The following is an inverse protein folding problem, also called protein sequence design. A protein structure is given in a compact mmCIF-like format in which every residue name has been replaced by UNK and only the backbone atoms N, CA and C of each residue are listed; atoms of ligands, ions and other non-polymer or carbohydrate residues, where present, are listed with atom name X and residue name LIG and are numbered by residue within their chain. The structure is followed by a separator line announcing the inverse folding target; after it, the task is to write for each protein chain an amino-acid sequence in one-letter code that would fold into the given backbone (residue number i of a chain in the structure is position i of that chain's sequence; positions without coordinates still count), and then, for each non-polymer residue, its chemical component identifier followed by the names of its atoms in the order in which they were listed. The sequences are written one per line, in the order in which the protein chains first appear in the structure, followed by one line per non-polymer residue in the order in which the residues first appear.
data_IF_180741384817
#
_entry.id   IF_180741384817
#
_cell.length_a   1.000
_cell.length_b   1.000
_cell.length_c   1.000
_cell.angle_alpha   90.00
_cell.angle_beta   90.00
_cell.angle_gamma   90.00
#
_symmetry.space_group_name_H-M   'P 1'
#
loop_
_entity.id
_entity.type
_entity.pdbx_description
1 polymer ?
#
# COMPACT_ATOMS: atom_id res chain seq x y z
N UNK A 1 1.72 62.23 56.58
CA UNK A 1 2.93 61.52 56.80
C UNK A 1 2.38 60.14 55.72
N UNK A 2 3.09 59.76 54.04
CA UNK A 2 2.11 58.73 53.52
C UNK A 2 3.47 57.85 53.58
N UNK A 3 2.79 56.43 53.74
CA UNK A 3 4.21 55.45 53.41
C UNK A 3 3.30 55.13 51.80
N UNK A 4 4.68 55.34 51.01
CA UNK A 4 4.53 54.71 49.82
C UNK A 4 4.73 53.02 49.78
N UNK A 5 3.95 51.93 49.88
CA UNK A 5 4.74 51.05 49.30
C UNK A 5 5.47 50.92 48.25
N UNK A 6 6.21 50.56 47.84
CA UNK A 6 6.51 50.49 46.63
C UNK A 6 6.42 48.91 46.02
N UNK A 7 5.57 49.14 45.28
CA UNK A 7 5.46 47.50 43.97
C UNK A 7 6.61 46.92 44.09
N UNK A 8 7.00 45.65 43.93
CA UNK A 8 7.80 44.73 43.81
C UNK A 8 7.51 44.34 42.24
N UNK A 9 8.57 44.75 41.49
CA UNK A 9 7.90 43.99 39.60
C UNK A 9 7.50 43.05 39.66
N UNK A 10 6.51 42.13 38.98
CA UNK A 10 5.94 40.92 38.76
C UNK A 10 7.07 39.79 38.49
N UNK A 11 7.85 40.74 37.19
CA UNK A 11 8.76 39.86 36.75
C UNK A 11 9.64 39.19 37.59
N UNK A 12 9.93 39.48 38.62
CA UNK A 12 10.82 38.85 39.65
C UNK A 12 10.19 37.72 40.67
N UNK A 13 8.89 37.73 40.84
CA UNK A 13 7.75 36.55 41.28
C UNK A 13 7.56 35.21 40.03
N UNK A 14 8.04 35.58 38.51
CA UNK A 14 7.79 34.52 38.02
C UNK A 14 9.51 34.06 37.72
N UNK A 15 10.47 34.41 38.16
CA UNK A 15 11.38 33.86 38.58
C UNK A 15 12.12 32.51 39.17
N UNK A 16 11.35 33.05 40.68
CA UNK A 16 11.42 32.65 41.72
C UNK A 16 10.23 31.22 41.92
N UNK A 17 9.38 30.71 40.33
CA UNK A 17 8.81 29.99 40.39
C UNK A 17 9.00 28.92 39.75
N UNK A 18 10.29 28.58 39.00
CA UNK A 18 10.56 27.46 38.21
C UNK A 18 11.09 26.13 39.55
N UNK A 19 10.43 25.18 38.95
CA UNK A 19 10.48 23.74 40.56
C UNK A 19 12.04 23.58 40.30
N UNK A 20 12.89 23.65 41.33
CA UNK A 20 14.41 23.21 41.20
C UNK A 20 14.12 21.51 40.71
N UNK A 21 15.26 21.52 39.77
CA UNK A 21 15.68 20.07 39.86
C UNK A 21 15.28 19.25 40.54
N UNK A 22 15.86 19.20 41.91
CA UNK A 22 15.45 18.31 43.12
C UNK A 22 14.02 18.04 43.25
N UNK A 23 13.15 19.04 42.54
CA UNK A 23 11.71 18.92 43.58
C UNK A 23 10.84 18.54 41.80
N UNK A 24 11.18 18.63 41.14
CA UNK A 24 11.16 17.83 39.59
C UNK A 24 11.38 16.51 39.72
N UNK A 25 12.69 16.03 40.33
CA UNK A 25 12.85 14.65 40.54
C UNK A 25 11.84 13.98 41.73
N UNK A 26 11.59 14.92 42.68
CA UNK A 26 11.09 14.12 43.61
C UNK A 26 9.47 13.88 43.18
N UNK A 27 9.40 14.84 42.48
CA UNK A 27 7.69 14.85 41.82
C UNK A 27 7.96 13.71 41.06
N UNK A 28 9.08 13.41 39.85
CA UNK A 28 9.05 11.70 39.32
C UNK A 28 8.86 10.77 40.01
N UNK A 29 9.72 10.61 41.22
CA UNK A 29 9.22 9.63 41.87
C UNK A 29 8.16 9.28 42.57
N UNK A 30 7.15 9.97 42.91
CA UNK A 30 6.09 9.85 43.64
C UNK A 30 4.63 9.38 42.13
N UNK A 31 4.82 9.28 41.31
CA UNK A 31 4.14 9.13 40.18
C UNK A 31 3.64 7.31 40.26
N UNK A 32 2.34 7.35 39.42
CA UNK A 32 2.39 6.01 39.59
C UNK A 32 2.68 5.24 38.63
N UNK A 33 3.02 3.87 38.27
CA UNK A 33 3.55 3.77 37.10
C UNK A 33 2.85 3.36 35.71
N UNK A 34 3.20 3.51 34.69
CA UNK A 34 1.59 2.81 33.62
C UNK A 34 1.33 1.98 33.92
N UNK A 35 1.69 0.99 34.23
CA UNK A 35 1.59 -0.31 34.67
C UNK A 35 0.51 -0.34 36.25
N UNK A 36 0.59 0.56 36.96
CA UNK A 36 -0.82 0.83 37.87
C UNK A 36 -1.85 1.23 37.26
N UNK A 37 -1.42 1.97 35.60
CA UNK A 37 -3.07 2.75 35.36
C UNK A 37 -3.37 1.51 34.10
N UNK A 38 -3.09 0.27 34.49
CA UNK A 38 -3.27 -0.79 33.53
C UNK A 38 -3.16 -0.42 31.95
N UNK A 39 -1.99 0.55 31.55
CA UNK A 39 -1.02 0.60 30.72
C UNK A 39 -0.02 -0.54 30.46
N UNK A 40 1.08 -0.25 29.49
CA UNK A 40 2.29 -0.68 29.78
C UNK A 40 1.97 -2.37 29.17
N UNK A 41 0.74 -2.73 28.47
CA UNK A 41 1.34 -4.37 28.22
C UNK A 41 1.99 -5.08 27.11
N UNK A 42 2.56 -6.47 27.53
CA UNK A 42 3.44 -6.64 26.06
C UNK A 42 3.14 -6.47 25.09
N UNK A 43 2.45 -5.60 24.48
CA UNK A 43 2.11 -5.62 23.14
C UNK A 43 3.00 -4.63 22.58
N UNK A 44 2.48 -4.28 21.43
CA UNK A 44 3.80 -3.42 20.68
C UNK A 44 2.97 -1.85 20.99
N UNK A 45 1.83 -1.23 21.17
CA UNK A 45 1.33 -0.60 22.02
C UNK A 45 1.92 0.27 23.53
N UNK A 46 2.02 -1.11 24.68
CA UNK A 46 2.41 -0.89 25.53
C UNK A 46 4.30 -1.06 25.09
N UNK A 47 5.33 -1.46 25.00
CA UNK A 47 6.70 -1.20 24.23
C UNK A 47 6.73 0.13 24.41
N UNK A 48 5.92 0.55 23.16
CA UNK A 48 6.19 2.52 23.39
C UNK A 48 5.34 3.02 24.87
N UNK A 49 4.36 2.67 25.26
CA UNK A 49 4.09 3.14 26.92
C UNK A 49 5.34 3.15 27.26
N UNK A 50 6.27 2.03 27.99
CA UNK A 50 7.60 1.77 28.44
C UNK A 50 8.75 2.29 28.31
N UNK A 51 8.82 2.34 26.73
CA UNK A 51 9.93 3.32 26.53
C UNK A 51 9.50 4.98 26.82
N UNK A 52 8.53 5.49 26.20
CA UNK A 52 7.94 7.01 26.81
C UNK A 52 8.19 7.08 28.62
N UNK A 53 7.81 6.10 29.32
CA UNK A 53 7.61 6.06 30.85
C UNK A 53 9.14 5.84 31.35
N UNK A 54 9.97 5.02 30.84
CA UNK A 54 11.90 5.05 30.90
C UNK A 54 12.55 6.24 30.32
N UNK A 55 11.79 6.92 29.40
CA UNK A 55 12.51 8.41 29.07
C UNK A 55 11.99 9.36 29.90
N UNK A 56 11.36 9.54 30.41
CA UNK A 56 10.38 10.05 31.63
C UNK A 56 10.98 10.51 33.05
N UNK A 57 10.98 8.82 32.99
CA UNK A 57 10.80 8.28 34.73
C UNK A 57 11.98 8.38 35.28
N UNK A 58 13.50 7.41 34.09
CA UNK A 58 14.83 7.33 34.31
C UNK A 58 15.67 8.51 33.76
N UNK A 59 15.23 9.02 32.77
CA UNK A 59 16.15 9.80 32.25
C UNK A 59 15.98 11.42 32.08
N UNK A 60 14.60 11.63 33.13
CA UNK A 60 14.03 12.92 33.53
C UNK A 60 13.75 13.76 32.29
N UNK A 61 13.54 13.32 31.36
CA UNK A 61 12.78 13.98 30.40
C UNK A 61 11.44 14.27 30.48
N UNK A 62 10.98 16.04 30.44
CA UNK A 62 9.61 16.35 30.10
C UNK A 62 9.06 15.39 29.00
N UNK A 63 7.50 15.06 29.66
CA UNK A 63 6.73 13.91 28.46
C UNK A 63 6.77 14.70 26.79
N UNK A 64 6.80 15.70 26.69
CA UNK A 64 6.57 16.45 25.07
C UNK A 64 8.36 15.72 24.96
N UNK A 65 9.21 15.51 25.42
CA UNK A 65 10.81 15.53 25.04
C UNK A 65 10.68 14.04 25.33
N UNK A 66 10.06 12.89 26.01
CA UNK A 66 10.10 12.06 25.88
C UNK A 66 9.13 11.52 24.76
N UNK A 67 8.24 11.74 23.94
CA UNK A 67 7.61 11.70 23.00
C UNK A 67 8.67 11.81 21.69
N UNK A 68 9.15 12.82 21.79
CA UNK A 68 10.24 13.48 20.33
C UNK A 68 11.77 12.12 20.65
N UNK A 69 12.39 12.39 21.69
CA UNK A 69 13.29 11.30 21.80
C UNK A 69 12.99 9.89 21.35
N UNK A 70 11.83 9.47 21.68
CA UNK A 70 11.17 8.28 21.66
C UNK A 70 10.87 8.00 20.08
N UNK A 71 10.26 8.97 19.55
CA UNK A 71 9.85 8.49 18.02
C UNK A 71 11.24 9.14 17.25
N UNK A 72 11.98 10.09 17.56
CA UNK A 72 13.42 9.88 16.82
C UNK A 72 14.07 8.33 16.80
N UNK A 73 14.45 8.11 18.25
CA UNK A 73 14.83 6.58 18.21
C UNK A 73 14.29 5.57 17.12
N UNK A 74 13.56 5.64 17.37
CA UNK A 74 12.27 4.39 16.50
C UNK A 74 12.23 5.02 14.71
N UNK A 75 12.49 5.57 14.44
CA UNK A 75 12.60 6.37 13.14
C UNK A 75 14.17 6.32 12.92
N UNK A 76 14.89 6.42 13.68
CA UNK A 76 16.56 6.03 13.58
C UNK A 76 16.86 4.25 13.37
N UNK A 77 15.80 3.38 14.46
CA UNK A 77 16.31 1.79 14.45
C UNK A 77 15.11 1.69 12.48
N UNK A 78 14.59 2.56 12.00
CA UNK A 78 13.75 1.69 10.83
C UNK A 78 14.28 2.33 9.62
N UNK A 79 15.23 3.19 10.12
CA UNK A 79 15.98 4.15 8.94
C UNK A 79 16.57 3.44 8.00
N UNK A 80 17.61 1.96 8.22
CA UNK A 80 18.46 1.44 7.38
C UNK A 80 16.80 0.53 6.51
N UNK A 81 15.87 0.38 6.75
CA UNK A 81 14.76 -0.27 6.23
C UNK A 81 15.07 0.36 5.28
N UNK A 82 14.16 1.63 5.47
CA UNK A 82 13.77 3.16 4.78
C UNK A 82 14.91 2.72 3.68
N UNK A 83 15.96 2.65 4.02
CA UNK A 83 17.58 2.98 2.95
C UNK A 83 17.59 1.53 1.94
N UNK A 84 16.79 0.93 2.41
CA UNK A 84 16.73 -0.78 1.72
C UNK A 84 15.70 -0.30 0.33
N UNK A 85 14.78 -0.03 1.13
CA UNK A 85 13.02 0.23 0.60
C UNK A 85 13.23 1.35 -1.01
N UNK A 86 14.13 1.81 -0.77
CA UNK A 86 14.17 3.49 -1.54
C UNK A 86 15.20 3.03 -2.44
N UNK A 87 16.39 2.07 -2.24
CA UNK A 87 17.62 1.44 -3.52
C UNK A 87 15.99 0.34 -4.31
N UNK A 88 15.96 -0.52 -3.61
CA UNK A 88 14.51 -1.54 -4.58
C UNK A 88 13.16 -0.53 -5.28
N UNK A 89 13.29 0.18 -4.71
CA UNK A 89 12.12 1.18 -5.57
C UNK A 89 12.98 1.91 -6.57
N UNK A 90 14.08 2.48 -6.48
CA UNK A 90 14.95 3.21 -7.61
C UNK A 90 15.30 1.63 -8.84
N UNK A 91 15.98 0.72 -8.30
CA UNK A 91 15.84 -0.36 -9.56
C UNK A 91 14.71 -0.72 -10.32
N UNK A 92 13.52 -0.82 -9.24
CA UNK A 92 12.12 -0.80 -10.17
C UNK A 92 11.98 -0.25 -11.19
N UNK A 93 12.30 1.31 -10.90
CA UNK A 93 11.31 2.35 -11.41
C UNK A 93 12.61 2.03 -12.51
N UNK A 94 13.76 2.06 -12.63
CA UNK A 94 14.39 1.91 -13.80
C UNK A 94 14.16 1.09 -15.10
N UNK A 95 13.51 0.05 -14.67
CA UNK A 95 13.24 -1.25 -14.99
C UNK A 95 11.46 -1.43 -15.80
N UNK A 96 11.01 0.07 -15.48
CA UNK A 96 9.21 -0.14 -15.24
C UNK A 96 9.00 -0.13 -16.20
N UNK A 97 9.07 0.62 -17.80
CA UNK A 97 8.50 0.30 -18.85
C UNK A 97 8.71 -0.80 -19.77
N UNK A 98 9.35 -1.85 -19.30
CA UNK A 98 10.11 -3.06 -19.16
C UNK A 98 9.22 -4.11 -19.06
N UNK A 99 9.08 -3.85 -17.85
CA UNK A 99 8.03 -4.45 -16.75
C UNK A 99 6.77 -4.34 -17.03
N UNK A 100 6.49 -2.93 -17.51
CA UNK A 100 4.74 -2.81 -17.79
C UNK A 100 4.60 -3.39 -18.88
N UNK A 101 5.40 -3.55 -20.04
CA UNK A 101 5.25 -4.50 -21.31
C UNK A 101 4.86 -5.82 -21.71
N UNK A 102 6.07 -6.36 -20.43
CA UNK A 102 5.63 -7.67 -20.13
C UNK A 102 4.47 -8.46 -19.37
N UNK A 103 4.48 -7.35 -18.34
CA UNK A 103 3.04 -7.41 -17.46
C UNK A 103 1.74 -7.15 -18.49
N UNK A 104 1.59 -6.17 -19.44
CA UNK A 104 0.86 -6.63 -20.44
C UNK A 104 0.21 -7.66 -21.53
N UNK A 105 1.64 -8.47 -21.88
CA UNK A 105 1.49 -9.79 -22.59
C UNK A 105 1.34 -10.72 -21.79
N UNK A 106 1.58 -10.43 -20.77
CA UNK A 106 0.72 -11.60 -19.60
C UNK A 106 -0.74 -10.99 -19.72
N UNK A 107 -1.19 -10.60 -19.26
CA UNK A 107 -2.68 -9.98 -19.05
C UNK A 107 -3.11 -10.69 -20.31
N UNK A 108 -2.75 -9.78 -21.62
CA UNK A 108 -3.53 -10.17 -23.25
C UNK A 108 -3.47 -11.63 -23.20
N UNK A 109 -2.38 -12.66 -23.00
CA UNK A 109 -1.82 -13.80 -23.18
C UNK A 109 -3.21 -14.56 -21.94
N UNK A 110 -3.54 -14.00 -21.03
CA UNK A 110 -4.65 -14.57 -19.80
C UNK A 110 -5.73 -14.50 -20.17
N UNK A 111 -6.05 -13.42 -20.97
CA UNK A 111 -7.46 -13.24 -21.57
C UNK A 111 -7.32 -14.13 -22.81
N UNK A 112 -6.77 -14.24 -23.60
CA UNK A 112 -6.93 -14.79 -24.98
C UNK A 112 -7.04 -16.46 -24.59
N UNK A 113 -7.06 -16.88 -23.10
CA UNK A 113 -7.74 -18.32 -22.60
C UNK A 113 -6.30 -19.47 -23.17
N UNK A 114 -5.54 -18.88 -23.66
CA UNK A 114 -4.70 -19.41 -24.15
C UNK A 114 -3.04 -20.14 -23.19
N UNK A 115 -3.59 -21.14 -22.35
CA UNK A 115 -2.39 -21.58 -21.27
C UNK A 115 -0.92 -21.66 -21.87
N UNK A 116 -0.95 -22.04 -22.68
CA UNK A 116 0.47 -22.17 -23.07
C UNK A 116 1.23 -20.46 -23.49
N UNK A 117 0.69 -19.54 -23.98
CA UNK A 117 1.20 -18.19 -24.21
C UNK A 117 1.07 -17.66 -22.83
N UNK A 118 0.11 -17.99 -21.95
CA UNK A 118 -0.02 -17.32 -20.41
C UNK A 118 1.21 -18.05 -19.89
N UNK A 119 1.85 -19.15 -19.62
CA UNK A 119 2.90 -19.76 -18.88
C UNK A 119 4.16 -19.08 -19.61
N UNK A 120 4.13 -19.25 -21.02
CA UNK A 120 5.72 -18.22 -21.52
C UNK A 120 5.64 -17.24 -21.38
N UNK A 121 4.56 -16.36 -21.22
CA UNK A 121 4.57 -14.75 -20.78
C UNK A 121 4.68 -15.00 -19.54
N UNK A 122 4.38 -15.24 -18.89
CA UNK A 122 4.84 -15.39 -16.95
C UNK A 122 6.32 -15.85 -16.66
N UNK A 123 6.69 -16.60 -17.53
CA UNK A 123 7.74 -17.20 -17.40
C UNK A 123 8.85 -16.13 -17.30
N UNK A 124 8.77 -15.32 -19.06
CA UNK A 124 9.23 -14.34 -19.60
C UNK A 124 9.65 -13.30 -18.53
N UNK A 125 7.96 -12.60 -17.53
CA UNK A 125 8.04 -12.13 -16.93
C UNK A 125 9.05 -12.32 -15.42
N UNK A 126 9.09 -13.78 -15.36
CA UNK A 126 9.95 -14.01 -13.93
C UNK A 126 11.33 -14.02 -14.05
N UNK A 127 11.72 -14.48 -15.58
CA UNK A 127 12.85 -14.58 -16.11
C UNK A 127 13.55 -13.13 -15.88
N UNK A 128 12.64 -12.02 -16.31
CA UNK A 128 13.06 -10.56 -16.65
C UNK A 128 13.92 -10.30 -15.26
N UNK A 129 12.81 -10.38 -13.85
CA UNK A 129 12.43 -10.49 -12.65
C UNK A 129 13.72 -10.91 -12.04
N UNK A 130 14.41 -11.70 -12.32
CA UNK A 130 15.30 -12.72 -11.76
C UNK A 130 16.82 -11.92 -13.06
N UNK A 131 16.62 -11.44 -13.80
CA UNK A 131 18.03 -11.07 -14.31
C UNK A 131 18.07 -9.60 -13.86
N UNK A 132 17.26 -9.12 -13.69
CA UNK A 132 16.96 -7.52 -13.20
C UNK A 132 17.71 -7.64 -11.34
N UNK A 133 16.94 -8.28 -10.80
CA UNK A 133 16.99 -8.37 -9.66
C UNK A 133 15.65 -7.75 -9.22
N UNK A 134 14.88 -7.67 -9.49
CA UNK A 134 13.73 -6.33 -9.09
C UNK A 134 12.16 -7.19 -8.78
N UNK A 135 11.86 -7.14 -7.40
CA UNK A 135 10.67 -7.79 -7.12
C UNK A 135 9.54 -6.57 -6.81
N UNK A 136 8.76 -6.28 -7.52
CA UNK A 136 7.32 -5.35 -7.05
C UNK A 136 6.71 -5.18 -5.64
N UNK A 137 7.39 -6.25 -4.69
CA UNK A 137 6.60 -6.36 -3.27
C UNK A 137 7.94 -5.88 -2.35
N UNK A 138 8.82 -5.54 -2.96
CA UNK A 138 10.25 -4.93 -2.00
C UNK A 138 10.14 -3.54 -1.91
N UNK A 139 9.47 -3.09 -3.00
CA UNK A 139 8.43 -1.32 -2.08
C UNK A 139 7.67 -0.92 -1.20
N UNK A 140 7.36 -2.15 -1.04
CA UNK A 140 6.05 -2.06 0.16
C UNK A 140 6.49 -2.56 1.53
N UNK A 141 7.96 -2.63 1.62
CA UNK A 141 8.52 -2.86 2.92
C UNK A 141 8.31 -1.68 3.68
N UNK A 142 8.38 -0.66 2.83
CA UNK A 142 8.67 0.89 4.04
C UNK A 142 7.01 1.34 4.60
N UNK A 143 6.36 1.13 3.82
CA UNK A 143 4.93 1.17 4.88
C UNK A 143 4.60 0.13 5.65
N UNK A 144 4.74 -1.04 5.18
CA UNK A 144 4.67 -2.66 5.79
C UNK A 144 5.25 -2.47 6.85
N UNK A 145 6.25 -1.71 7.26
CA UNK A 145 6.88 -1.23 8.55
C UNK A 145 6.84 -0.36 9.41
N UNK A 146 6.60 0.83 8.69
CA UNK A 146 6.25 2.32 9.44
C UNK A 146 4.49 2.22 10.00
N UNK A 147 3.41 1.58 9.18
CA UNK A 147 2.46 1.56 9.46
C UNK A 147 1.36 1.07 10.84
N UNK A 148 2.73 0.12 11.55
CA UNK A 148 2.66 -0.86 12.74
C UNK A 148 3.07 0.39 13.85
N UNK A 149 3.98 0.89 13.22
CA UNK A 149 4.87 1.75 14.59
C UNK A 149 4.00 2.82 14.55
N UNK A 150 3.47 3.33 13.81
CA UNK A 150 2.56 4.24 13.77
C UNK A 150 1.45 4.10 14.20
N UNK A 151 0.30 3.47 14.05
CA UNK A 151 -0.65 2.81 14.75
C UNK A 151 -0.67 2.60 16.40
N UNK A 152 1.30 1.92 16.82
CA UNK A 152 1.69 2.01 18.39
C UNK A 152 1.48 2.77 18.69
N UNK A 153 2.47 3.93 18.24
CA UNK A 153 2.71 5.44 18.47
C UNK A 153 1.63 5.75 18.69
N UNK A 154 0.52 6.07 17.71
CA UNK A 154 -0.94 6.29 18.05
C UNK A 154 -1.38 5.64 19.01
N UNK A 155 -1.88 5.09 18.80
CA UNK A 155 -2.55 4.24 20.55
C UNK A 155 -1.91 4.00 21.59
N UNK A 156 -0.90 4.21 21.46
CA UNK A 156 -0.55 4.74 22.87
C UNK A 156 0.06 5.64 23.49
N UNK A 157 -0.24 6.72 23.10
CA UNK A 157 -0.32 8.32 23.44
C UNK A 157 -2.04 8.65 23.45
N UNK A 158 -2.59 7.69 22.55
CA UNK A 158 -3.96 8.19 22.44
C UNK A 158 -4.75 7.43 24.00
N UNK A 159 -4.04 6.16 24.26
CA UNK A 159 -4.80 5.80 25.41
C UNK A 159 -4.20 6.63 26.37
N UNK A 160 -2.72 6.92 26.71
CA UNK A 160 -2.14 7.32 27.85
C UNK A 160 -2.92 9.40 28.01
N UNK A 161 -3.57 9.47 27.06
CA UNK A 161 -3.74 10.98 27.05
C UNK A 161 -5.78 10.56 27.12
N UNK A 162 -6.40 9.39 27.16
CA UNK A 162 -7.48 9.18 27.61
C UNK A 162 -8.05 8.68 28.86
N UNK A 163 -7.06 7.66 29.14
CA UNK A 163 -6.89 7.49 30.56
C UNK A 163 -5.99 8.37 31.02
N UNK A 164 -6.24 9.78 31.20
CA UNK A 164 -4.85 11.11 31.74
C UNK A 164 -4.02 10.56 32.46
N UNK A 165 -2.99 10.28 32.26
CA UNK A 165 -1.45 10.00 33.23
C UNK A 165 -1.46 11.45 34.00
N UNK A 166 -1.58 11.74 34.57
CA UNK A 166 -1.76 13.11 35.65
C UNK A 166 -0.69 14.06 35.37
N UNK A 167 0.92 13.82 35.09
CA UNK A 167 2.02 14.57 34.95
C UNK A 167 1.97 14.72 33.20
N UNK A 168 1.00 14.15 32.43
CA UNK A 168 1.05 14.69 30.71
C UNK A 168 0.00 16.05 30.53
N UNK A 169 -0.39 16.45 31.91
CA UNK A 169 -1.41 17.27 31.82
C UNK A 169 -0.69 18.37 32.23
N UNK A 170 0.63 18.62 32.89
CA UNK A 170 1.59 19.35 32.76
C UNK A 170 2.77 19.25 31.94
N UNK A 171 3.05 18.28 31.47
CA UNK A 171 4.85 18.13 30.97
C UNK A 171 4.60 18.14 29.42
N UNK A 172 3.39 18.93 29.20
CA UNK A 172 3.88 19.83 27.74
C UNK A 172 4.68 21.24 26.83
N UNK A 173 4.59 21.88 26.19
CA UNK A 173 5.83 22.95 26.30
C UNK A 173 4.89 23.81 25.54
N UNK A 174 5.71 25.08 25.12
CA UNK A 174 5.25 26.19 25.05
C UNK A 174 3.31 26.70 24.72
N UNK A 175 2.90 26.79 23.71
CA UNK A 175 1.57 27.10 24.10
C UNK A 175 0.39 25.88 24.36
N UNK A 176 1.21 24.26 24.41
CA UNK A 176 0.23 23.56 24.57
C UNK A 176 0.81 22.96 25.93
N UNK A 177 0.86 23.29 27.34
CA UNK A 177 1.36 22.58 28.59
C UNK A 177 0.34 21.15 28.82
N UNK A 178 -0.88 20.89 28.50
CA UNK A 178 -1.51 19.83 28.65
C UNK A 178 -1.00 18.74 27.00
N UNK A 179 -1.05 17.52 27.47
CA UNK A 179 -0.88 17.28 26.58
C UNK A 179 -1.71 15.69 26.26
N UNK A 180 -2.67 16.04 27.49
CA UNK A 180 -3.96 15.23 27.15
C UNK A 180 -5.35 15.67 26.20
N UNK A 181 -5.24 17.07 26.27
CA UNK A 181 -6.22 18.03 26.07
C UNK A 181 -5.91 18.29 24.02
N UNK A 182 -7.04 18.61 23.47
CA UNK A 182 -6.64 19.36 22.39
C UNK A 182 -6.03 20.41 21.94
N UNK A 183 -5.04 20.87 21.06
CA UNK A 183 -4.29 21.97 20.61
C UNK A 183 -5.53 23.43 21.12
N UNK A 184 -5.47 24.12 22.47
CA UNK A 184 -5.95 25.71 22.39
C UNK A 184 -6.51 26.51 21.43
N UNK A 185 -5.05 26.45 20.57
CA UNK A 185 -4.74 27.39 19.14
C UNK A 185 -4.95 26.65 17.69
N UNK A 186 -4.89 25.36 18.06
CA UNK A 186 -4.98 24.48 16.72
C UNK A 186 -3.93 24.69 15.59
N UNK A 187 -2.36 24.89 16.17
CA UNK A 187 -1.67 25.04 15.81
C UNK A 187 -0.82 24.12 15.00
N UNK A 188 -1.01 22.44 16.00
CA UNK A 188 -0.21 21.93 15.99
C UNK A 188 -1.07 20.82 14.46
N UNK A 189 -2.03 20.96 14.63
CA UNK A 189 -2.91 20.01 13.82
C UNK A 189 -3.23 20.60 12.36
N UNK A 190 -2.70 22.22 12.17
CA UNK A 190 -2.15 22.61 10.61
C UNK A 190 -1.09 22.79 10.78
N UNK A 191 0.03 22.33 10.99
CA UNK A 191 1.11 22.18 11.04
C UNK A 191 2.02 20.99 10.58
N UNK A 192 1.02 19.86 11.16
CA UNK A 192 1.16 18.67 11.23
C UNK A 192 0.52 18.16 9.51
N UNK A 193 -0.48 18.76 9.07
CA UNK A 193 -1.07 18.90 7.93
C UNK A 193 -0.49 18.91 6.94
N UNK A 194 -0.05 20.48 7.17
CA UNK A 194 0.94 21.47 6.12
C UNK A 194 1.94 19.99 5.93
N UNK A 195 2.92 19.92 6.83
CA UNK A 195 3.91 18.84 6.73
C UNK A 195 3.91 18.16 5.95
N UNK A 196 2.40 17.23 6.45
CA UNK A 196 2.36 15.47 5.73
C UNK A 196 2.21 16.28 4.26
N UNK A 197 1.60 17.34 3.94
CA UNK A 197 1.49 17.40 2.40
C UNK A 197 2.69 17.74 1.74
N UNK A 198 3.69 18.40 2.41
CA UNK A 198 5.04 18.74 1.98
C UNK A 198 5.59 17.38 1.78
N UNK A 199 5.26 15.99 3.13
CA UNK A 199 6.19 14.92 2.84
C UNK A 199 5.28 13.98 1.34
N UNK A 200 4.66 14.25 1.42
CA UNK A 200 3.73 13.93 -0.09
C UNK A 200 4.17 14.62 -1.36
N UNK A 201 4.62 15.92 -1.34
CA UNK A 201 5.10 16.24 -2.94
C UNK A 201 6.64 15.90 -2.48
N UNK A 202 7.31 16.24 -1.67
CA UNK A 202 8.71 15.89 -1.81
C UNK A 202 8.62 14.16 -2.06
N UNK A 203 7.80 13.62 -0.83
CA UNK A 203 8.27 11.85 -1.39
C UNK A 203 7.41 11.40 -2.68
N UNK A 204 6.61 12.41 -3.47
CA UNK A 204 6.03 11.49 -4.79
C UNK A 204 7.22 11.62 -5.91
N UNK A 205 8.26 12.61 -5.45
CA UNK A 205 9.76 12.27 -6.98
C UNK A 205 10.27 11.07 -6.18
N UNK A 206 10.38 10.52 -5.16
CA UNK A 206 10.68 9.40 -4.85
C UNK A 206 10.33 7.85 -5.42
N UNK A 207 9.26 8.38 -5.83
CA UNK A 207 7.92 7.10 -6.19
C UNK A 207 8.63 6.27 -7.48
N UNK A 208 7.45 5.56 -7.91
CA UNK A 208 7.62 4.97 -9.05
C UNK A 208 6.89 6.49 -10.18
N UNK A 209 7.28 6.25 -11.20
CA UNK A 209 6.69 7.29 -12.35
C UNK A 209 5.55 6.65 -13.17
N UNK A 210 4.26 5.71 -12.44
CA UNK A 210 3.24 5.37 -13.28
C UNK A 210 2.21 5.92 -13.39
N UNK A 211 1.89 6.40 -14.45
CA UNK A 211 0.81 7.12 -14.26
C UNK A 211 -0.51 6.65 -14.03
N UNK A 212 -1.01 5.59 -13.84
CA UNK A 212 -1.73 5.52 -12.69
C UNK A 212 -1.75 5.13 -11.55
N UNK A 213 -0.67 5.93 -10.92
CA UNK A 213 -0.04 6.71 -9.70
C UNK A 213 -0.70 7.76 -9.72
N UNK A 214 -0.65 8.63 -10.72
CA UNK A 214 -0.84 9.82 -11.09
C UNK A 214 -2.33 10.48 -10.47
N UNK A 215 -3.23 9.64 -10.62
CA UNK A 215 -5.06 9.36 -9.62
C UNK A 215 -4.70 9.68 -8.31
N UNK A 216 -4.03 8.10 -7.97
CA UNK A 216 -3.35 8.23 -6.66
C UNK A 216 -3.04 9.26 -6.35
N UNK A 217 -1.81 10.01 -6.36
CA UNK A 217 -1.12 10.94 -6.03
C UNK A 217 -2.32 12.45 -5.58
N UNK A 218 -2.89 12.25 -6.65
CA UNK A 218 -4.27 13.50 -6.13
C UNK A 218 -5.03 12.72 -5.37
N UNK A 219 -5.60 11.97 -5.21
CA UNK A 219 -6.41 11.61 -3.72
C UNK A 219 -5.40 11.36 -2.70
N UNK A 220 -4.37 11.06 -2.73
CA UNK A 220 -2.79 11.15 -1.59
C UNK A 220 -3.13 12.60 -1.08
N UNK A 221 -2.75 13.87 -2.36
CA UNK A 221 -2.94 14.98 -1.45
C UNK A 221 -4.19 15.85 -1.18
N UNK A 222 -5.09 15.35 -1.59
CA UNK A 222 -6.32 15.64 -0.42
C UNK A 222 -6.44 14.77 0.90
N UNK A 223 -5.97 13.95 0.89
CA UNK A 223 -6.22 12.74 2.01
C UNK A 223 -5.59 13.76 3.33
N UNK A 224 -4.52 14.49 3.35
CA UNK A 224 -4.58 15.58 4.72
C UNK A 224 -5.56 16.45 5.03
N UNK A 225 -6.44 16.88 3.93
CA UNK A 225 -7.00 17.67 4.39
C UNK A 225 -8.33 17.07 5.14
N UNK A 226 -8.71 16.19 4.58
CA UNK A 226 -9.96 15.46 4.68
C UNK A 226 -9.96 14.64 6.10
N UNK A 227 -8.78 14.40 6.63
CA UNK A 227 -8.18 13.54 7.70
C UNK A 227 -8.43 15.13 8.79
N UNK A 228 -7.32 16.06 8.48
CA UNK A 228 -7.71 16.94 9.42
C UNK A 228 -8.74 17.81 10.46
N UNK A 229 -10.14 17.67 10.08
CA UNK A 229 -11.61 17.45 10.64
C UNK A 229 -11.97 16.47 11.50
N UNK A 230 -11.40 15.27 11.33
CA UNK A 230 -11.13 14.06 12.05
C UNK A 230 -10.56 13.92 13.14
N UNK A 231 -9.30 14.61 13.16
CA UNK A 231 -8.08 14.73 14.01
C UNK A 231 -8.08 15.83 15.01
N UNK A 232 -8.60 16.64 14.32
CA UNK A 232 -8.31 18.36 15.10
C UNK A 232 -8.31 18.57 16.60
N UNK A 233 -9.29 17.82 16.88
CA UNK A 233 -9.49 17.56 18.76
C UNK A 233 -8.83 16.09 19.18
N UNK A 234 -8.00 16.08 19.00
CA UNK A 234 -7.09 14.77 19.27
C UNK A 234 -6.00 15.27 20.18
N UNK A 235 -5.80 14.80 21.17
CA UNK A 235 -4.72 15.22 22.04
C UNK A 235 -3.27 15.57 21.79
N UNK A 236 -2.92 16.52 22.28
CA UNK A 236 -1.58 17.36 21.49
C UNK A 236 -0.51 16.36 21.79
N UNK A 237 -0.49 15.77 22.69
CA UNK A 237 0.68 14.49 22.42
C UNK A 237 0.83 13.32 21.36
N UNK A 238 -0.36 13.24 20.73
CA UNK A 238 -0.31 12.58 19.17
C UNK A 238 0.03 13.41 18.08
N UNK A 239 -0.14 14.91 18.66
CA UNK A 239 0.41 15.99 17.25
C UNK A 239 1.69 16.29 17.54
N UNK A 240 2.29 15.85 18.89
CA UNK A 240 3.83 15.88 18.80
C UNK A 240 4.75 15.02 18.24
N UNK A 241 4.00 13.80 18.94
CA UNK A 241 4.75 13.02 17.65
C UNK A 241 4.49 12.57 15.98
N UNK A 242 3.22 13.30 16.10
CA UNK A 242 3.34 12.96 14.56
C UNK A 242 3.90 14.36 13.78
N UNK A 243 4.31 15.15 14.48
CA UNK A 243 4.74 16.71 13.85
C UNK A 243 6.26 16.24 13.82
N UNK A 244 6.68 15.23 14.81
CA UNK A 244 8.30 14.86 15.04
C UNK A 244 8.55 14.10 14.10
N UNK A 245 7.57 12.91 13.95
CA UNK A 245 7.49 11.70 12.84
C UNK A 245 7.51 12.95 11.13
N UNK A 246 6.93 13.55 11.09
CA UNK A 246 6.83 14.13 9.97
C UNK A 246 8.20 15.24 9.80
N UNK A 247 8.97 16.21 10.58
CA UNK A 247 10.17 16.48 10.65
C UNK A 247 11.19 15.53 10.05
N UNK A 248 11.21 14.39 10.79
CA UNK A 248 12.21 13.63 11.08
C UNK A 248 11.85 12.94 8.88
N UNK A 249 10.75 12.55 8.46
CA UNK A 249 10.64 12.48 7.53
C UNK A 249 11.20 13.62 6.23
N UNK A 250 10.76 14.60 6.28
CA UNK A 250 10.97 15.61 5.47
C UNK A 250 12.81 15.74 5.86
N UNK A 251 13.62 16.00 7.15
CA UNK A 251 14.93 15.99 7.18
C UNK A 251 15.97 14.29 6.46
N UNK A 252 15.10 13.19 6.33
CA UNK A 252 15.17 12.19 5.62
C UNK A 252 15.01 12.08 4.17
N UNK A 253 14.21 12.89 3.92
CA UNK A 253 14.37 13.06 2.31
C UNK A 253 15.12 14.08 1.77
N UNK A 254 15.50 15.04 2.69
CA UNK A 254 16.31 16.23 2.43
C UNK A 254 17.69 15.66 1.99
N UNK A 255 18.19 14.51 3.10
CA UNK A 255 18.96 13.60 2.75
C UNK A 255 18.84 12.77 2.20
N UNK A 256 18.21 11.34 1.51
CA UNK A 256 18.42 10.89 0.67
C UNK A 256 18.04 11.13 -0.72
N UNK A 257 17.93 12.50 -1.01
CA UNK A 257 17.69 13.16 -2.42
C UNK A 257 19.30 13.53 -2.50
N UNK A 258 19.91 14.10 -1.97
CA UNK A 258 21.40 14.56 -1.56
C UNK A 258 22.30 13.32 -2.30
N UNK A 259 22.77 14.11 -3.91
CA UNK A 259 23.69 13.05 -4.34
C UNK A 259 24.81 12.04 -3.96
N UNK A 260 25.92 12.69 -3.18
CA UNK A 260 26.83 12.45 -2.53
C UNK A 260 26.04 11.32 -1.45
N UNK A 261 25.31 11.46 -0.58
CA UNK A 261 24.42 10.87 0.62
C UNK A 261 23.75 9.46 -0.20
N UNK A 262 23.26 9.35 -1.41
CA UNK A 262 23.05 8.56 -2.76
C UNK A 262 23.80 7.10 -2.98
N UNK A 263 25.06 8.10 -2.95
CA UNK A 263 26.28 7.24 -3.63
C UNK A 263 26.52 6.42 -2.83
N UNK A 264 26.99 7.16 -1.02
CA UNK A 264 27.53 6.25 -0.41
C UNK A 264 26.19 5.07 0.17
N UNK A 265 25.29 5.47 -0.02
CA UNK A 265 24.41 4.46 0.29
C UNK A 265 24.17 3.25 -0.61
N UNK A 266 24.32 3.51 -1.56
CA UNK A 266 24.24 2.91 -3.37
C UNK A 266 22.90 2.76 -3.44
N UNK A 267 22.43 3.90 -3.49
CA UNK A 267 20.69 3.98 -4.26
C UNK A 267 20.92 4.56 -4.97
N UNK A 268 20.74 3.60 -6.59
CA UNK A 268 21.07 3.73 -7.87
C UNK A 268 20.21 5.13 -8.13
N UNK A 269 20.60 5.83 -9.86
CA UNK A 269 20.13 7.25 -9.74
C UNK A 269 18.62 6.69 -10.46
N UNK A 270 17.75 7.36 -10.36
CA UNK A 270 16.49 6.95 -10.66
C UNK A 270 16.53 7.81 -12.55
N UNK A 271 16.40 6.64 -13.20
CA UNK A 271 16.02 7.05 -14.83
C UNK A 271 14.32 7.81 -15.07
N UNK A 272 14.71 9.17 -15.45
CA UNK A 272 13.40 9.25 -16.09
C UNK A 272 12.85 9.09 -17.27
N UNK A 273 11.85 8.58 -17.22
CA UNK A 273 11.20 7.96 -18.23
C UNK A 273 10.54 9.14 -19.34
N UNK A 274 10.64 8.51 -20.87
CA UNK A 274 9.87 9.67 -21.25
C UNK A 274 8.40 9.25 -21.13
N UNK A 275 7.14 10.07 -21.34
CA UNK A 275 5.60 9.80 -20.83
C UNK A 275 5.19 8.92 -22.26
N UNK A 276 6.07 8.98 -23.12
CA UNK A 276 5.46 7.61 -24.12
C UNK A 276 6.07 6.22 -23.69
N UNK A 277 6.94 6.22 -23.12
CA UNK A 277 7.50 4.87 -22.57
C UNK A 277 6.40 4.24 -21.56
N UNK A 278 5.74 4.80 -20.46
CA UNK A 278 5.03 4.56 -19.56
C UNK A 278 3.21 3.76 -20.37
N UNK A 279 2.47 3.25 -19.39
CA UNK A 279 1.30 2.63 -19.96
C UNK A 279 0.44 3.76 -19.77
N UNK A 280 -0.77 3.78 -20.72
CA UNK A 280 -1.47 5.10 -21.15
C UNK A 280 -2.15 4.95 -19.73
N UNK A 281 -2.60 6.55 -19.26
CA UNK A 281 -2.92 6.88 -18.62
C UNK A 281 -4.93 6.53 -18.60
N UNK A 282 -4.77 5.62 -17.96
CA UNK A 282 -6.28 4.87 -18.18
C UNK A 282 -7.18 5.40 -16.77
N UNK A 283 -7.81 6.78 -16.87
CA UNK A 283 -8.10 7.48 -15.75
C UNK A 283 -8.59 6.28 -14.92
N UNK A 284 -8.33 6.41 -12.99
CA UNK A 284 -8.77 5.68 -12.00
C UNK A 284 -10.33 4.53 -12.06
N UNK A 285 -11.16 5.50 -12.88
CA UNK A 285 -12.02 4.79 -12.64
C UNK A 285 -12.41 3.81 -14.10
N UNK A 286 -11.77 4.52 -14.79
CA UNK A 286 -11.35 3.19 -16.08
C UNK A 286 -10.75 2.08 -15.82
N UNK A 287 -9.55 2.10 -15.21
CA UNK A 287 -8.47 0.83 -14.62
C UNK A 287 -9.25 0.05 -13.68
N UNK A 288 -10.29 0.85 -12.36
CA UNK A 288 -11.19 -0.15 -11.95
C UNK A 288 -11.89 -1.16 -12.71
N UNK A 289 -12.76 -0.30 -13.71
CA UNK A 289 -13.77 -0.92 -14.66
C UNK A 289 -12.70 -2.30 -15.11
N UNK A 290 -11.88 -1.73 -16.13
CA UNK A 290 -10.74 -3.30 -17.06
C UNK A 290 -10.34 -4.23 -15.76
N UNK A 291 -9.96 -3.80 -14.24
CA UNK A 291 -9.77 -4.92 -13.71
C UNK A 291 -10.67 -5.61 -12.78
N UNK A 292 -11.94 -4.90 -12.81
CA UNK A 292 -13.16 -5.82 -12.57
C UNK A 292 -13.67 -6.61 -13.83
N UNK A 293 -13.73 -6.51 -14.84
CA UNK A 293 -14.12 -7.11 -16.02
C UNK A 293 -13.07 -8.15 -16.57
N UNK A 294 -11.91 -7.74 -16.14
CA UNK A 294 -10.59 -8.74 -16.32
C UNK A 294 -11.00 -9.64 -15.59
N UNK A 295 -11.03 -9.60 -14.01
CA UNK A 295 -11.47 -10.59 -13.01
C UNK A 295 -13.08 -11.35 -13.39
N UNK A 296 -13.82 -10.90 -13.91
CA UNK A 296 -14.69 -12.01 -14.24
C UNK A 296 -14.85 -12.64 -15.45
N UNK A 297 -14.16 -11.95 -16.55
CA UNK A 297 -13.45 -12.77 -17.77
C UNK A 297 -12.59 -14.18 -16.90
N UNK A 298 -11.62 -14.00 -16.00
CA UNK A 298 -10.98 -14.38 -15.61
C UNK A 298 -12.01 -16.16 -14.86
N UNK A 299 -12.74 -15.16 -13.82
CA UNK A 299 -13.56 -16.29 -13.43
C UNK A 299 -14.57 -17.41 -13.77
N UNK A 300 -15.03 -16.30 -14.96
CA UNK A 300 -15.59 -16.99 -16.54
C UNK A 300 -15.17 -18.18 -17.13
N UNK A 301 -13.66 -17.74 -16.87
CA UNK A 301 -12.88 -19.20 -18.24
C UNK A 301 -12.46 -20.11 -16.55
N UNK A 302 -12.31 -20.11 -15.45
CA UNK A 302 -12.20 -20.98 -14.74
C UNK A 302 -13.37 -21.87 -14.53
N UNK A 303 -14.75 -21.27 -14.64
CA UNK A 303 -15.73 -22.38 -14.38
C UNK A 303 -16.20 -22.57 -16.01
N UNK A 304 -15.56 -22.44 -16.82
CA UNK A 304 -15.81 -22.62 -18.26
C UNK A 304 -14.77 -24.46 -17.93
N UNK A 305 -13.95 -24.14 -17.59
CA UNK A 305 -12.93 -25.67 -17.23
C UNK A 305 -13.57 -26.33 -16.21
N UNK A 306 -13.69 -26.08 -15.40
CA UNK A 306 -14.47 -26.27 -14.35
C UNK A 306 -16.00 -27.15 -15.01
N UNK A 307 -16.47 -27.09 -15.73
CA UNK A 307 -17.57 -27.20 -16.39
C UNK A 307 -17.02 -28.51 -17.30
N UNK A 308 -16.33 -28.14 -17.93
CA UNK A 308 -15.84 -29.17 -19.02
C UNK A 308 -14.79 -30.37 -18.11
N UNK A 309 -14.10 -30.16 -17.19
CA UNK A 309 -13.43 -31.51 -16.21
C UNK A 309 -14.75 -32.56 -15.65
N UNK A 310 -15.79 -31.31 -15.39
CA UNK A 310 -16.90 -32.13 -14.66
C UNK A 310 -17.65 -33.23 -15.87
N UNK A 311 -17.36 -32.61 -16.71
CA UNK A 311 -18.41 -33.35 -17.78
C UNK A 311 -17.38 -34.38 -18.69
N UNK A 312 -16.62 -33.86 -18.64
CA UNK A 312 -15.65 -35.49 -18.96
C UNK A 312 -15.38 -36.27 -17.61
N UNK A 313 -15.04 -36.05 -16.65
CA UNK A 313 -15.40 -37.19 -15.50
C UNK A 313 -17.44 -37.78 -15.87
N UNK A 314 -18.15 -36.88 -15.66
CA UNK A 314 -19.38 -37.56 -15.58
C UNK A 314 -19.47 -38.65 -17.09
N UNK A 315 -18.81 -38.17 -18.41
CA UNK A 315 -18.87 -38.89 -19.66
C UNK A 315 -18.36 -40.35 -19.06
N UNK A 316 -16.95 -40.23 -18.71
CA UNK A 316 -15.97 -41.12 -18.35
C UNK A 316 -16.80 -42.35 -16.87
N UNK A 317 -17.69 -41.63 -16.40
CA UNK A 317 -18.64 -42.36 -15.11
C UNK A 317 -19.87 -42.97 -15.58
N UNK A 318 -20.56 -42.46 -16.65
CA UNK A 318 -21.80 -42.92 -17.29
C UNK A 318 -21.80 -44.11 -17.83
N UNK A 319 -23.18 -44.93 -18.37
CA UNK A 319 -23.11 -46.07 -18.93
C UNK A 319 -22.52 -46.29 -20.33
N UNK A 320 -21.89 -47.20 -20.90
CA UNK A 320 -21.21 -47.13 -22.18
C UNK A 320 -23.08 -47.41 -22.93
N UNK A 321 -22.75 -46.62 -23.93
CA UNK A 321 -23.67 -46.82 -24.90
C UNK A 321 -23.01 -47.08 -26.21
N UNK A 322 -24.12 -47.80 -27.01
CA UNK A 322 -23.72 -48.81 -27.83
C UNK A 322 -23.69 -47.55 -29.46
N UNK A 323 -22.80 -47.35 -29.98
CA UNK A 323 -22.22 -46.97 -31.26
C UNK A 323 -22.44 -47.62 -32.26
N UNK A 324 -23.13 -47.12 -33.57
CA UNK A 324 -22.75 -48.11 -34.66
C UNK A 324 -21.63 -47.55 -35.41
N UNK A 325 -21.06 -48.39 -36.26
CA UNK A 325 -19.57 -48.06 -37.12
C UNK A 325 -19.55 -47.23 -38.47
N UNK A 326 -20.79 -47.63 -38.93
CA UNK A 326 -21.24 -46.86 -39.89
C UNK A 326 -22.52 -45.72 -39.97
N UNK A 327 -23.36 -44.42 -40.03
CA UNK A 327 -23.97 -43.94 -39.85
C UNK A 327 -25.44 -43.95 -40.19
N UNK A 328 -26.16 -44.86 -39.33
CA UNK A 328 -27.72 -45.77 -39.78
C UNK A 328 -28.70 -44.66 -39.99
N UNK A 329 -28.61 -43.24 -40.37
CA UNK A 329 -29.09 -42.40 -40.85
C UNK A 329 -28.81 -42.14 -42.06
N UNK A 330 -27.65 -42.95 -42.78
CA UNK A 330 -27.26 -42.53 -44.11
C UNK A 330 -27.19 -43.55 -45.28
N UNK A 331 -27.89 -44.72 -44.36
CA UNK A 331 -28.17 -46.26 -45.34
C UNK A 331 -29.33 -45.78 -46.14
N UNK A 332 -29.35 -45.52 -47.49
CA UNK A 332 -30.63 -45.79 -48.51
C UNK A 332 -30.43 -47.06 -48.42
N UNK A 333 -31.59 -47.59 -48.76
CA UNK A 333 -31.82 -49.37 -48.56
C UNK A 333 -31.67 -49.84 -49.95
N UNK A 334 -31.23 -50.70 -50.14
CA UNK A 334 -30.70 -51.78 -51.19
C UNK A 334 -32.42 -51.57 -51.51
N UNK A 335 -32.67 -51.73 -52.43
CA UNK A 335 -33.61 -52.30 -53.43
C UNK A 335 -33.97 -53.46 -53.57
N UNK A 336 -34.41 -54.36 -52.90
CA UNK A 336 -34.73 -55.90 -53.39
C UNK A 336 -35.18 -56.33 -54.74
N UNK A 337 -33.95 -56.95 -55.08
CA UNK A 337 -34.36 -57.63 -56.88
C UNK A 337 -35.52 -58.87 -56.70
N UNK A 338 -37.05 -58.15 -56.83
CA UNK A 338 -37.66 -59.18 -57.57
C UNK A 338 -37.35 -59.71 -59.14
N UNK A 339 -36.97 -60.71 -59.23
CA UNK A 339 -36.79 -61.10 -60.66
C UNK A 339 -38.29 -60.68 -61.62
N UNK A 340 -38.25 -60.56 -62.75
CA UNK A 340 -38.87 -60.53 -64.11
C UNK A 340 -38.14 -60.24 -65.41
N UNK A 341 -37.73 -61.18 -65.41
CA UNK A 341 -37.55 -61.59 -66.86
C UNK A 341 -38.11 -61.24 -67.91
N UNK A 342 -37.84 -60.12 -68.94
CA UNK A 342 -38.34 -59.46 -69.61
C UNK A 342 -37.57 -58.36 -70.55
N UNK A 343 -36.77 -58.88 -71.79
CA UNK A 343 -36.25 -57.76 -72.75
C UNK A 343 -34.90 -57.26 -72.65
N UNK A 344 -34.33 -57.49 -73.78
CA UNK A 344 -33.28 -56.91 -74.41
C UNK A 344 -33.33 -55.40 -74.76
N UNK A 345 -32.30 -54.26 -74.53
CA UNK A 345 -31.71 -53.37 -75.38
C UNK A 345 -30.38 -52.75 -74.54
N UNK A 346 -29.09 -53.09 -75.16
CA UNK A 346 -28.79 -51.63 -76.17
C UNK A 346 -29.18 -50.53 -75.69
N UNK A 347 -28.23 -50.05 -75.73
CA UNK A 347 -28.27 -48.84 -75.13
C UNK A 347 -28.50 -47.45 -76.66
N UNK A 348 -29.13 -46.30 -75.86
CA UNK A 348 -29.42 -45.15 -76.87
C UNK A 348 -28.50 -44.20 -75.65
N UNK A 349 -27.61 -43.71 -75.64
CA UNK A 349 -27.06 -42.66 -76.90
C UNK A 349 -28.06 -41.73 -77.02
N UNK A 350 -27.46 -40.54 -76.38
CA UNK A 350 -28.22 -39.11 -76.62
C UNK A 350 -28.78 -38.90 -78.17
N UNK A 351 -30.08 -38.86 -78.50
CA UNK A 351 -30.54 -38.83 -80.26
C UNK A 351 -30.31 -37.50 -80.52
N UNK A 352 -29.53 -36.83 -80.41
CA UNK A 352 -29.13 -35.66 -81.32
C UNK A 352 -27.96 -34.97 -81.58
N UNK A 353 -27.02 -36.16 -81.97
CA UNK A 353 -26.40 -36.16 -83.11
C UNK A 353 -25.92 -36.11 -84.71
N UNK A 354 -27.03 -36.95 -85.23
CA UNK A 354 -27.26 -36.76 -85.98
C UNK A 354 -28.47 -36.24 -87.14
N UNK A 355 -29.05 -35.34 -86.54
CA UNK A 355 -29.25 -34.61 -87.63
C UNK A 355 -29.05 -32.83 -87.65
N UNK A 356 -27.63 -32.82 -87.58
CA UNK A 356 -27.16 -31.54 -88.46
C UNK A 356 -26.37 -32.30 -89.55
N UNK A 357 -26.85 -31.54 -90.40
CA UNK A 357 -26.98 -32.07 -91.95
C UNK A 357 -28.11 -33.09 -93.12
#
# INVERSE_FOLDING_TARGET
STISQAAVPVTQQLADSAPTAVEVLQAVAAEPTLAELGLAAHTPVGLIQNLLEFMHLDLGLPWWGAIVVGTVLARLAVFPVIVKGQREAAKLNNVLPEMTKLTNRMNEAKQSGNKFDFAKAYSDLSLFQKQHDVNPFRGFLIPLVQAPIFISFFIALRKMAYLPVPSMQTGGALWFPDLTAADPFYVLPLVVTGTMFFILELGAESGIDNPNLRAMKTVFRIMPLVILPLTINFPTAVFTYWLTSNCFSLCQVALLRHPLIRDKLKIPQRIQHPAAALPPNDGFITSMKKGWKNAQLAQQLEERERRIKNHLDLAAKGPLRQTFTHNPLQQTAPMTAASAKGKTAGGKVRPWKDTVV
#
